data_IF_755787413577
#
_entry.id   IF_755787413577
#
_cell.length_a   1.000
_cell.length_b   1.000
_cell.length_c   1.000
_cell.angle_alpha   90.00
_cell.angle_beta   90.00
_cell.angle_gamma   90.00
#
_symmetry.space_group_name_H-M   'P 1'
#
loop_
_entity.id
_entity.type
_entity.pdbx_description
1 polymer ?
#
# COMPACT_ATOMS: atom_id res chain seq x y z
N UNK A 1 20.98 -11.61 -26.94
CA UNK A 1 20.21 -11.05 -25.75
C UNK A 1 19.42 -12.88 -24.90
N UNK A 2 20.01 -12.77 -23.99
CA UNK A 2 19.68 -13.96 -23.28
C UNK A 2 18.35 -13.67 -23.07
N UNK A 3 17.12 -15.02 -23.13
CA UNK A 3 16.06 -15.24 -23.37
C UNK A 3 15.35 -14.39 -21.72
N UNK A 4 17.07 -14.85 -20.57
CA UNK A 4 15.89 -15.24 -19.04
C UNK A 4 16.31 -13.32 -18.71
N UNK A 5 16.82 -12.00 -19.22
CA UNK A 5 16.53 -10.98 -18.18
C UNK A 5 15.38 -10.27 -18.98
N UNK A 6 15.15 -10.78 -20.13
CA UNK A 6 14.03 -10.60 -21.13
C UNK A 6 13.05 -10.91 -20.34
N UNK A 7 12.58 -11.98 -19.88
CA UNK A 7 11.81 -12.90 -19.67
C UNK A 7 11.53 -12.37 -17.86
N UNK A 8 12.43 -11.67 -17.03
CA UNK A 8 12.40 -11.20 -15.87
C UNK A 8 11.54 -9.31 -15.89
N UNK A 9 12.77 -8.97 -16.93
CA UNK A 9 11.89 -7.52 -16.89
C UNK A 9 10.35 -7.80 -17.36
N UNK A 10 10.09 -8.39 -18.40
CA UNK A 10 8.54 -8.13 -18.96
C UNK A 10 7.62 -9.03 -17.59
N UNK A 11 8.35 -9.84 -17.07
CA UNK A 11 7.75 -10.55 -16.11
C UNK A 11 7.43 -9.32 -14.87
N UNK A 12 8.44 -8.32 -14.19
CA UNK A 12 8.59 -7.18 -13.59
C UNK A 12 7.54 -6.46 -13.95
N UNK A 13 7.19 -6.03 -14.81
CA UNK A 13 6.45 -5.13 -15.83
C UNK A 13 4.95 -5.40 -15.62
N UNK A 14 4.88 -7.22 -15.76
CA UNK A 14 3.48 -7.71 -14.99
C UNK A 14 3.07 -7.08 -14.07
N UNK A 15 4.34 -7.42 -12.82
CA UNK A 15 3.90 -7.40 -11.52
C UNK A 15 3.66 -6.14 -11.03
N UNK A 16 4.02 -4.84 -12.24
CA UNK A 16 3.79 -3.60 -11.96
C UNK A 16 2.18 -3.10 -12.23
N UNK A 17 1.89 -3.55 -13.19
CA UNK A 17 0.42 -3.96 -14.20
C UNK A 17 -0.29 -4.27 -12.52
N UNK A 18 -0.15 -5.70 -12.10
CA UNK A 18 -1.03 -6.29 -10.50
C UNK A 18 -1.21 -5.08 -9.89
N UNK A 19 -0.28 -4.18 -9.09
CA UNK A 19 0.15 -3.43 -7.80
C UNK A 19 -0.50 -2.44 -8.52
N UNK A 20 -0.79 -1.99 -9.88
CA UNK A 20 -1.32 -0.69 -9.97
C UNK A 20 -3.31 -1.20 -10.34
N UNK A 21 -3.52 -2.28 -10.41
CA UNK A 21 -4.55 -2.49 -10.00
C UNK A 21 -4.96 -3.00 -8.84
N UNK A 22 -4.19 -3.11 -7.89
CA UNK A 22 -4.44 -3.37 -6.48
C UNK A 22 -4.73 -1.71 -5.81
N UNK A 23 -3.87 -0.95 -6.38
CA UNK A 23 -3.82 0.60 -6.41
C UNK A 23 -5.30 1.34 -6.37
N UNK A 24 -5.72 0.96 -7.68
CA UNK A 24 -7.03 1.26 -8.11
C UNK A 24 -7.92 1.02 -7.43
N UNK A 25 -8.28 -0.60 -7.65
CA UNK A 25 -9.13 -1.69 -6.52
C UNK A 25 -9.42 -0.36 -4.77
N UNK A 26 -8.55 -0.53 -4.43
CA UNK A 26 -8.42 0.35 -3.28
C UNK A 26 -8.85 1.81 -2.81
N UNK A 27 -9.08 2.66 -4.15
CA UNK A 27 -9.67 3.96 -4.12
C UNK A 27 -10.99 3.65 -4.49
N UNK A 28 -11.66 2.59 -5.14
CA UNK A 28 -12.86 2.08 -5.57
C UNK A 28 -13.55 2.54 -3.91
N UNK A 29 -15.13 3.06 -4.13
CA UNK A 29 -15.60 2.89 -2.52
C UNK A 29 -16.75 1.25 -2.65
N UNK A 30 -16.16 0.80 -1.64
CA UNK A 30 -17.16 -0.01 -1.07
C UNK A 30 -18.10 0.05 -0.39
N UNK A 31 -18.65 1.28 -0.37
CA UNK A 31 -19.61 1.57 0.38
C UNK A 31 -21.23 1.56 -0.42
N UNK A 32 -21.73 0.11 0.16
CA UNK A 32 -23.36 -0.16 -0.23
C UNK A 32 -23.80 0.69 -0.41
N UNK A 33 -24.05 2.06 0.19
CA UNK A 33 -24.75 3.25 0.48
C UNK A 33 -24.71 4.31 -0.86
N UNK A 34 -23.28 4.25 -1.37
CA UNK A 34 -22.59 5.08 -2.14
C UNK A 34 -23.45 4.69 -3.71
N UNK A 35 -24.05 3.34 -3.71
CA UNK A 35 -24.44 3.07 -5.16
C UNK A 35 -25.44 3.99 -5.75
N UNK A 36 -25.26 4.32 -6.78
CA UNK A 36 -26.70 5.64 -7.84
C UNK A 36 -27.68 4.97 -7.22
N UNK A 37 -28.12 3.19 -7.62
CA UNK A 37 -29.47 2.60 -6.87
C UNK A 37 -30.07 3.17 -5.63
N UNK A 38 -29.31 4.07 -5.00
CA UNK A 38 -29.80 4.50 -3.58
C UNK A 38 -30.00 5.45 -3.72
N UNK A 39 -29.84 6.40 -4.65
CA UNK A 39 -30.07 7.81 -4.70
C UNK A 39 -31.47 8.41 -4.66
N UNK A 40 -32.35 7.85 -5.17
CA UNK A 40 -33.63 7.81 -4.94
C UNK A 40 -34.25 7.84 -3.78
N UNK A 41 -33.83 6.86 -3.25
CA UNK A 41 -34.29 6.35 -1.89
C UNK A 41 -34.08 7.51 -0.78
N UNK A 42 -32.44 8.17 -0.78
CA UNK A 42 -31.88 9.40 -0.07
C UNK A 42 -32.37 10.63 -0.24
N UNK A 43 -33.08 10.68 -1.21
CA UNK A 43 -34.25 12.31 -1.79
C UNK A 43 -35.14 11.78 -0.93
N UNK A 44 -35.87 10.78 -0.83
CA UNK A 44 -37.21 10.31 -0.43
C UNK A 44 -37.44 10.46 1.24
N UNK A 45 -36.32 9.91 1.74
CA UNK A 45 -36.23 9.15 3.46
C UNK A 45 -35.30 10.64 3.71
N UNK A 46 -36.19 11.79 4.87
CA UNK A 46 -35.34 12.61 5.59
C UNK A 46 -34.09 11.92 5.90
N UNK A 47 -34.24 11.08 7.05
CA UNK A 47 -33.17 10.05 7.82
C UNK A 47 -32.33 9.02 7.11
N UNK A 48 -32.34 9.02 5.74
CA UNK A 48 -31.08 7.90 5.08
C UNK A 48 -30.23 7.90 5.95
N UNK A 49 -29.29 6.21 5.95
CA UNK A 49 -28.10 6.14 6.22
C UNK A 49 -26.99 6.64 5.52
N UNK A 50 -26.33 7.51 6.44
CA UNK A 50 -24.95 8.40 5.51
C UNK A 50 -24.03 7.16 5.25
N UNK A 51 -23.29 7.53 3.47
CA UNK A 51 -22.49 6.64 3.73
C UNK A 51 -21.35 6.59 4.64
N UNK A 52 -21.09 5.14 4.48
CA UNK A 52 -19.75 5.06 5.89
C UNK A 52 -18.95 5.42 5.73
N UNK A 53 -17.87 6.04 6.25
CA UNK A 53 -16.64 6.80 5.61
C UNK A 53 -15.50 5.26 5.46
N UNK A 54 -14.70 6.03 4.50
CA UNK A 54 -13.75 4.54 3.90
C UNK A 54 -12.67 4.44 5.41
N UNK A 55 -12.58 5.39 5.75
CA UNK A 55 -11.82 5.64 7.49
C UNK A 55 -12.66 4.29 8.36
N UNK A 56 -13.82 4.19 8.40
CA UNK A 56 -14.67 3.40 8.93
C UNK A 56 -14.01 1.85 9.02
N UNK A 57 -13.99 1.14 10.27
CA UNK A 57 -13.76 -0.50 10.29
C UNK A 57 -15.73 -1.03 9.58
N UNK A 58 -15.15 -1.82 9.18
CA UNK A 58 -14.43 -2.65 8.13
C UNK A 58 -13.57 -2.13 7.01
N UNK A 59 -14.02 -1.33 6.45
CA UNK A 59 -13.89 -0.97 5.27
C UNK A 59 -12.18 -0.29 4.68
N UNK A 60 -11.26 0.36 6.72
CA UNK A 60 -9.82 0.74 6.85
C UNK A 60 -9.69 -0.30 6.35
N UNK A 61 -9.47 -1.84 6.80
CA UNK A 61 -8.66 -2.76 6.77
C UNK A 61 -8.86 -3.35 5.46
N UNK A 62 -9.65 -3.15 4.58
CA UNK A 62 -9.28 -3.59 3.20
C UNK A 62 -8.51 -2.93 2.52
N UNK A 63 -8.28 -1.42 2.29
CA UNK A 63 -7.53 -0.77 1.84
C UNK A 63 -5.98 -1.09 2.37
N UNK A 64 -6.25 -1.41 3.81
CA UNK A 64 -4.70 -1.78 4.32
C UNK A 64 -4.05 -2.98 3.62
N UNK A 65 -5.18 -4.27 3.59
CA UNK A 65 -4.77 -5.41 3.29
C UNK A 65 -4.09 -5.09 1.46
N UNK A 66 -4.27 -3.97 0.92
CA UNK A 66 -3.98 -3.84 -0.29
C UNK A 66 -2.95 -3.08 -0.35
N UNK A 67 -2.54 -2.67 0.61
CA UNK A 67 -0.93 -1.95 0.81
C UNK A 67 0.11 -2.81 0.92
N UNK A 68 -0.26 -3.89 1.64
CA UNK A 68 0.25 -4.96 2.17
C UNK A 68 1.05 -5.92 1.23
N UNK A 69 -0.07 -6.08 0.48
CA UNK A 69 -0.40 -6.89 -0.59
C UNK A 69 0.60 -6.27 -1.90
N UNK A 70 0.48 -5.04 -2.39
CA UNK A 70 1.32 -4.32 -3.15
C UNK A 70 2.89 -4.28 -2.93
N UNK A 71 3.18 -3.79 -1.34
CA UNK A 71 4.45 -3.81 -0.84
C UNK A 71 4.98 -5.76 -0.90
N UNK A 72 4.53 -6.58 -0.96
CA UNK A 72 5.09 -8.13 -0.85
C UNK A 72 5.20 -8.21 -2.22
N UNK A 73 4.16 -8.20 -3.19
CA UNK A 73 4.47 -8.28 -4.82
C UNK A 73 5.65 -7.44 -4.96
N UNK A 74 6.12 -5.83 -4.76
CA UNK A 74 6.67 -5.34 -5.35
C UNK A 74 8.56 -5.59 -4.31
N UNK A 75 8.31 -6.76 -3.24
CA UNK A 75 9.46 -6.47 -2.94
C UNK A 75 9.85 -8.13 -3.66
N UNK A 76 8.98 -9.24 -4.06
CA UNK A 76 9.72 -10.26 -4.84
C UNK A 76 10.12 -9.69 -5.79
N UNK A 77 9.27 -8.59 -7.02
CA UNK A 77 9.73 -7.86 -7.99
C UNK A 77 11.23 -7.38 -8.05
N UNK A 78 11.62 -6.86 -6.79
CA UNK A 78 13.00 -6.17 -6.36
C UNK A 78 14.01 -7.36 -6.17
N UNK A 79 13.35 -8.66 -5.54
CA UNK A 79 14.38 -9.75 -5.30
C UNK A 79 14.78 -10.29 -6.68
N UNK A 80 13.93 -10.60 -7.76
CA UNK A 80 13.66 -11.46 -8.85
C UNK A 80 15.18 -10.24 -9.53
N UNK A 81 14.45 -9.02 -9.57
CA UNK A 81 15.72 -8.45 -10.07
C UNK A 81 17.27 -7.89 -9.54
N UNK A 82 17.13 -8.13 -8.38
CA UNK A 82 18.47 -8.08 -7.68
C UNK A 82 19.23 -9.47 -8.15
N UNK A 83 18.57 -10.85 -7.88
CA UNK A 83 19.53 -11.90 -8.73
C UNK A 83 19.44 -11.95 -10.01
N UNK A 84 18.79 -11.34 -10.86
CA UNK A 84 19.35 -11.28 -12.37
C UNK A 84 20.75 -10.48 -12.55
N UNK A 85 20.69 -9.27 -11.79
CA UNK A 85 21.64 -8.13 -11.77
C UNK A 85 22.94 -8.95 -11.50
N UNK A 86 23.11 -9.89 -10.72
CA UNK A 86 23.99 -10.15 -9.54
C UNK A 86 25.02 -11.54 -10.65
N UNK A 87 23.78 -12.28 -11.77
CA UNK A 87 24.05 -13.01 -12.82
C UNK A 87 24.61 -12.28 -13.92
N UNK A 88 23.99 -10.84 -14.07
CA UNK A 88 24.07 -10.33 -15.92
C UNK A 88 25.74 -9.58 -15.65
N UNK A 89 26.50 -9.30 -16.51
CA UNK A 89 27.79 -8.22 -16.61
C UNK A 89 27.68 -7.55 -17.77
N UNK A 90 26.67 -7.57 -18.60
CA UNK A 90 26.07 -6.50 -19.66
C UNK A 90 25.34 -5.32 -19.13
N UNK A 91 25.70 -3.95 -19.35
CA UNK A 91 25.79 -3.16 -18.36
C UNK A 91 24.15 -2.41 -19.30
N UNK A 92 23.80 -2.76 -20.37
CA UNK A 92 23.03 -2.47 -21.27
C UNK A 92 21.53 -3.02 -20.38
N UNK A 93 21.89 -4.21 -20.39
CA UNK A 93 20.74 -5.44 -19.82
C UNK A 93 20.19 -5.19 -18.25
N UNK A 94 21.75 -4.67 -17.31
CA UNK A 94 21.55 -4.21 -16.46
C UNK A 94 20.62 -2.59 -15.86
N UNK A 95 20.83 -2.01 -16.87
CA UNK A 95 19.80 -0.84 -17.51
C UNK A 95 19.01 -0.60 -17.07
N UNK A 96 18.20 -1.68 -18.41
CA UNK A 96 17.21 -2.21 -18.42
C UNK A 96 16.29 -2.72 -17.27
N UNK A 97 16.95 -3.60 -16.58
CA UNK A 97 16.20 -4.37 -15.25
C UNK A 97 16.08 -3.33 -14.02
N UNK A 98 17.11 -2.19 -13.95
CA UNK A 98 16.91 -1.39 -13.10
C UNK A 98 15.97 -0.19 -13.36
N UNK A 99 15.90 -0.14 -14.70
CA UNK A 99 14.42 0.90 -15.21
C UNK A 99 12.95 0.78 -14.71
N UNK A 100 13.17 -0.55 -15.30
CA UNK A 100 11.88 -1.79 -14.77
C UNK A 100 11.90 -1.76 -13.09
N UNK A 101 12.90 -2.05 -12.38
CA UNK A 101 12.95 -1.70 -10.70
C UNK A 101 12.44 -0.38 -10.59
N UNK A 102 12.80 0.46 -10.92
CA UNK A 102 12.48 1.30 -10.11
C UNK A 102 11.18 1.84 -9.42
N UNK A 103 9.79 1.92 -10.61
CA UNK A 103 8.57 2.32 -9.99
C UNK A 103 8.12 0.95 -8.65
N UNK A 104 8.53 -0.10 -8.50
CA UNK A 104 8.91 -1.28 -7.90
C UNK A 104 9.33 -0.64 -6.46
N UNK A 105 10.51 -0.03 -6.46
CA UNK A 105 11.66 0.64 -5.33
C UNK A 105 10.45 2.01 -5.13
N UNK A 106 10.06 2.56 -5.88
CA UNK A 106 9.19 3.75 -5.59
C UNK A 106 8.20 3.44 -4.42
N UNK A 107 7.19 2.34 -4.74
CA UNK A 107 5.97 2.54 -4.26
C UNK A 107 6.29 1.72 -2.91
N UNK A 108 7.43 0.53 -3.20
CA UNK A 108 8.00 0.24 -1.47
C UNK A 108 8.19 1.54 -0.59
N UNK A 109 8.96 2.22 -1.20
CA UNK A 109 9.84 3.46 0.18
C UNK A 109 7.91 3.75 0.15
N UNK A 110 7.52 4.40 -0.62
CA UNK A 110 6.16 5.47 -0.02
C UNK A 110 5.25 4.98 1.02
N UNK A 111 5.18 3.08 0.71
CA UNK A 111 4.45 2.56 2.46
C UNK A 111 5.01 2.05 3.22
N UNK A 112 6.35 1.85 2.95
CA UNK A 112 7.47 2.04 4.44
C UNK A 112 7.36 3.02 5.20
N UNK A 113 7.44 4.01 4.15
CA UNK A 113 7.66 5.66 4.75
C UNK A 113 5.88 5.36 5.46
N UNK A 114 5.18 5.37 4.73
CA UNK A 114 3.79 5.51 5.35
C UNK A 114 3.26 4.89 6.89
N UNK A 115 3.94 3.65 6.63
CA UNK A 115 4.49 2.55 7.75
C UNK A 115 4.57 2.61 9.23
N UNK A 116 5.92 4.03 9.06
CA UNK A 116 6.72 4.41 10.51
C UNK A 116 5.59 4.61 10.98
N UNK A 117 6.35 4.17 12.22
CA UNK A 117 5.48 4.78 13.21
C UNK A 117 5.46 6.51 13.69
N UNK A 118 4.74 7.21 13.38
CA UNK A 118 4.89 8.69 14.31
C UNK A 118 5.16 8.17 15.30
N UNK A 119 6.56 8.07 16.62
CA UNK A 119 6.71 8.42 17.63
C UNK A 119 5.78 9.74 18.30
N UNK A 120 4.47 9.07 18.34
CA UNK A 120 3.90 10.10 19.01
C UNK A 120 4.29 10.51 20.49
N UNK A 121 3.80 12.24 20.87
CA UNK A 121 4.12 12.18 22.07
C UNK A 121 3.59 11.31 23.72
N UNK A 122 1.90 10.97 22.86
CA UNK A 122 2.03 9.75 24.22
C UNK A 122 2.58 8.98 24.47
N UNK A 123 3.44 8.38 23.97
CA UNK A 123 4.88 7.62 24.68
C UNK A 123 5.34 8.46 26.09
N UNK A 124 5.61 9.48 25.76
CA UNK A 124 5.80 10.64 26.85
C UNK A 124 4.62 10.73 28.26
N UNK A 125 3.66 10.99 27.86
CA UNK A 125 2.43 11.42 28.88
C UNK A 125 2.43 10.09 29.39
N UNK A 126 2.64 8.66 29.11
CA UNK A 126 2.40 7.41 29.55
C UNK A 126 3.42 7.50 30.67
N UNK A 127 4.47 7.66 30.60
CA UNK A 127 6.02 7.88 30.99
C UNK A 127 5.76 8.88 32.44
N UNK A 128 5.32 10.26 32.00
CA UNK A 128 5.07 10.79 33.21
C UNK A 128 4.08 10.71 34.33
N UNK A 129 2.86 10.25 33.78
CA UNK A 129 1.57 9.15 34.64
C UNK A 129 2.48 8.78 35.75
N UNK A 130 3.27 7.52 35.34
CA UNK A 130 3.89 6.43 35.85
C UNK A 130 5.28 7.47 36.91
N UNK A 131 5.51 8.46 36.70
CA UNK A 131 6.57 9.06 37.83
C UNK A 131 5.47 10.26 38.73
N UNK A 132 4.60 10.67 38.53
CA UNK A 132 3.75 11.43 39.40
C UNK A 132 3.61 10.48 40.92
N UNK A 133 4.46 10.71 42.18
CA UNK A 133 3.98 10.16 43.25
C UNK A 133 2.74 10.42 43.42
N UNK A 134 1.93 9.66 43.83
CA UNK A 134 0.49 8.96 44.37
C UNK A 134 1.05 10.06 46.11
N UNK A 135 0.99 11.47 46.00
CA UNK A 135 0.77 12.41 47.59
C UNK A 135 -0.79 11.78 47.50
N UNK A 136 -1.14 11.15 48.51
CA UNK A 136 -2.22 10.87 49.06
C UNK A 136 -2.64 11.96 50.44
N UNK A 137 -3.93 12.42 50.24
CA UNK A 137 -4.13 13.14 51.44
C UNK A 137 -3.61 13.09 52.85
#
# INVERSE_FOLDING_TARGET
MSAEPVFVAVYTVLLLAVVGVLEFQRRQPTSAWEARVFTGYRRAVPDAPRPADPADWPHSEVGRFHVVLSLFISAIALVLVAAELVRHHRPLESAALVATASPHALVAYRYLRHLRPRRGPHGQDARRQDQQPQEGP
#
